data_IF_052588053659
#
_entry.id   IF_052588053659
#
_cell.length_a   1.000
_cell.length_b   1.000
_cell.length_c   1.000
_cell.angle_alpha   90.00
_cell.angle_beta   90.00
_cell.angle_gamma   90.00
#
_symmetry.space_group_name_H-M   'P 1'
#
loop_
_entity.id
_entity.type
_entity.pdbx_description
1 polymer ?
#
# COMPACT_ATOMS: atom_id res chain seq x y z
N UNK A 1 11.82 24.64 -6.13
CA UNK A 1 11.16 24.02 -4.82
C UNK A 1 9.63 24.58 -5.32
N UNK A 2 8.77 23.49 -4.88
CA UNK A 2 7.50 24.09 -5.53
C UNK A 2 6.76 24.85 -4.26
N UNK A 3 6.15 25.48 -4.03
CA UNK A 3 4.98 25.94 -2.90
C UNK A 3 4.34 25.06 -1.63
N UNK A 4 4.44 24.10 -2.30
CA UNK A 4 4.29 22.80 -1.58
C UNK A 4 5.47 22.10 -0.88
N UNK A 5 6.63 21.84 -1.46
CA UNK A 5 7.72 21.49 -1.15
C UNK A 5 8.28 22.52 0.20
N UNK A 6 7.87 24.06 -0.20
CA UNK A 6 8.38 24.94 1.44
C UNK A 6 7.30 24.81 2.29
N UNK A 7 5.77 24.27 1.97
CA UNK A 7 4.76 24.28 3.15
C UNK A 7 4.91 23.18 4.27
N UNK A 8 5.86 22.13 3.67
CA UNK A 8 6.35 20.85 4.13
C UNK A 8 7.34 20.86 5.01
N UNK A 9 8.29 21.94 4.26
CA UNK A 9 9.39 21.87 5.25
C UNK A 9 9.04 22.52 6.53
N UNK A 10 8.47 23.68 6.51
CA UNK A 10 7.30 24.82 7.29
C UNK A 10 7.45 23.70 8.61
N UNK A 11 6.46 22.60 8.09
CA UNK A 11 5.38 22.28 9.14
C UNK A 11 6.53 20.96 9.88
N UNK A 12 7.41 20.82 8.86
CA UNK A 12 8.02 19.88 9.74
C UNK A 12 9.00 20.26 10.99
N UNK A 13 9.57 21.94 10.52
CA UNK A 13 10.44 22.25 11.75
C UNK A 13 9.52 22.93 12.71
N UNK A 14 7.88 22.65 13.00
CA UNK A 14 7.32 23.40 14.06
C UNK A 14 6.45 22.07 14.25
N UNK A 15 7.65 20.52 14.17
CA UNK A 15 6.46 19.47 14.49
C UNK A 15 7.02 19.59 16.11
N UNK A 16 6.16 19.13 16.86
CA UNK A 16 6.55 18.28 18.23
C UNK A 16 7.49 17.19 18.34
N UNK A 17 8.14 16.89 19.21
CA UNK A 17 9.18 15.86 19.13
C UNK A 17 9.23 14.64 19.21
N UNK A 18 7.89 14.48 19.77
CA UNK A 18 7.03 12.62 19.58
C UNK A 18 6.93 12.79 18.62
N UNK A 19 6.31 13.65 17.42
CA UNK A 19 5.74 13.50 16.30
C UNK A 19 6.71 12.78 15.27
N UNK A 20 8.34 13.65 15.36
CA UNK A 20 9.37 13.46 14.60
C UNK A 20 10.00 11.66 14.05
N UNK A 21 9.79 11.21 14.89
CA UNK A 21 10.06 9.81 14.80
C UNK A 21 9.15 9.03 14.34
N UNK A 22 7.48 9.20 13.99
CA UNK A 22 6.09 8.92 13.04
C UNK A 22 6.95 9.42 11.80
N UNK A 23 7.23 9.99 11.30
CA UNK A 23 7.64 10.94 9.94
C UNK A 23 8.36 9.99 9.78
N UNK A 24 10.22 10.01 10.59
CA UNK A 24 10.85 9.38 10.00
C UNK A 24 10.01 7.56 9.79
N UNK A 25 9.41 7.11 10.69
CA UNK A 25 9.44 6.02 10.23
C UNK A 25 8.23 5.90 8.70
N UNK A 26 7.27 6.94 8.83
CA UNK A 26 6.65 7.26 7.52
C UNK A 26 7.47 7.39 5.88
N UNK A 27 8.36 8.48 6.33
CA UNK A 27 9.44 8.28 5.16
C UNK A 27 9.95 7.44 4.88
N UNK A 28 10.30 6.38 6.02
CA UNK A 28 11.35 4.96 5.82
C UNK A 28 10.02 3.84 5.00
N UNK A 29 9.31 4.17 5.29
CA UNK A 29 8.17 3.18 4.58
C UNK A 29 8.12 3.64 3.33
N UNK A 30 7.96 5.10 2.69
CA UNK A 30 7.67 5.54 1.53
C UNK A 30 9.13 4.95 0.74
N UNK A 31 10.09 4.94 1.11
CA UNK A 31 11.59 4.51 0.64
C UNK A 31 11.42 3.35 0.16
N UNK A 32 11.22 2.19 0.86
CA UNK A 32 10.82 0.60 1.34
C UNK A 32 9.61 0.37 0.26
N UNK A 33 8.43 1.15 0.00
CA UNK A 33 7.84 1.25 -1.19
C UNK A 33 7.99 1.05 -2.68
N UNK A 34 8.89 2.23 -2.64
CA UNK A 34 9.58 3.17 -3.55
C UNK A 34 10.20 2.14 -4.56
N UNK A 35 11.20 1.39 -3.68
CA UNK A 35 12.57 0.78 -3.63
C UNK A 35 11.86 -0.62 -4.21
N UNK A 36 11.11 -1.24 -3.52
CA UNK A 36 10.17 -2.40 -4.20
C UNK A 36 9.03 -2.00 -5.53
N UNK A 37 8.71 -1.18 -5.39
CA UNK A 37 8.86 -0.20 -7.28
C UNK A 37 9.46 -0.42 -8.24
N UNK A 38 10.64 0.14 -8.34
CA UNK A 38 11.65 0.23 -8.59
C UNK A 38 12.19 -1.03 -9.40
N UNK A 39 12.62 -2.26 -8.53
CA UNK A 39 13.14 -3.67 -8.77
C UNK A 39 11.81 -4.47 -9.32
N UNK A 40 10.95 -3.77 -10.24
CA UNK A 40 10.25 -4.24 -10.77
C UNK A 40 9.75 -3.39 -12.05
N UNK A 41 10.65 -3.09 -12.38
CA UNK A 41 10.79 -3.07 -14.12
C UNK A 41 11.72 -3.56 -15.08
N UNK A 42 11.37 -5.04 -15.03
CA UNK A 42 12.13 -5.69 -16.19
C UNK A 42 11.24 -6.66 -15.80
N UNK A 43 10.34 -7.06 -17.39
CA UNK A 43 9.71 -8.48 -17.24
C UNK A 43 8.48 -8.48 -15.94
N UNK A 44 7.52 -8.55 -16.95
CA UNK A 44 5.85 -9.42 -16.41
C UNK A 44 4.54 -9.16 -17.28
N UNK A 45 4.72 -8.79 -18.07
CA UNK A 45 3.30 -8.95 -19.37
C UNK A 45 3.11 -10.46 -18.71
N UNK A 46 2.02 -10.51 -18.31
CA UNK A 46 0.91 -11.91 -18.34
C UNK A 46 1.04 -12.85 -17.80
N UNK A 47 1.25 -12.24 -16.06
CA UNK A 47 0.57 -12.96 -14.98
C UNK A 47 0.09 -12.67 -14.19
N UNK A 48 -1.47 -13.01 -14.55
CA UNK A 48 -2.69 -13.06 -13.58
C UNK A 48 -2.81 -13.93 -12.39
N UNK A 49 -1.74 -13.31 -11.57
CA UNK A 49 -1.74 -13.77 -10.49
C UNK A 49 -3.13 -14.10 -9.55
N UNK A 50 -3.44 -15.56 -10.36
CA UNK A 50 -4.63 -16.29 -9.33
C UNK A 50 -4.19 -15.91 -7.82
N UNK A 51 -4.94 -15.18 -7.09
CA UNK A 51 -5.00 -15.39 -5.10
C UNK A 51 -5.22 -16.81 -5.10
N UNK A 52 -4.08 -16.91 -3.84
CA UNK A 52 -4.01 -18.44 -3.14
C UNK A 52 -5.67 -18.55 -2.77
N UNK A 53 -6.45 -19.17 -3.20
CA UNK A 53 -7.86 -19.31 -2.64
C UNK A 53 -7.47 -19.84 -0.69
N UNK A 54 -6.36 -20.10 -0.45
CA UNK A 54 -5.88 -20.68 1.11
C UNK A 54 -5.89 -19.05 1.89
N UNK A 55 -5.95 -18.28 1.67
CA UNK A 55 -5.31 -16.72 2.50
C UNK A 55 -7.07 -16.75 3.09
N UNK A 56 -7.99 -17.16 2.28
CA UNK A 56 -9.30 -16.69 2.92
C UNK A 56 -9.88 -17.58 3.86
N UNK A 57 -8.89 -18.85 3.77
CA UNK A 57 -9.14 -20.21 4.97
C UNK A 57 -8.69 -19.92 6.47
N UNK A 58 -7.46 -18.39 6.16
CA UNK A 58 -7.02 -18.22 7.54
C UNK A 58 -7.44 -17.02 8.27
N UNK A 59 -8.82 -16.37 7.88
CA UNK A 59 -9.55 -15.54 8.70
C UNK A 59 -9.86 -16.63 9.94
N UNK A 60 -9.99 -16.60 11.27
CA UNK A 60 -10.16 -17.28 12.48
C UNK A 60 -11.37 -16.90 13.07
N UNK A 61 -12.53 -17.59 12.12
CA UNK A 61 -13.74 -17.12 12.07
C UNK A 61 -14.20 -17.85 11.09
N UNK A 62 -15.74 -18.71 11.19
CA UNK A 62 -16.21 -19.89 10.58
C UNK A 62 -16.83 -19.26 8.90
N UNK A 63 -15.71 -18.88 7.87
CA UNK A 63 -16.43 -18.49 6.98
C UNK A 63 -17.64 -20.08 6.44
N UNK A 64 -18.41 -19.76 6.55
CA UNK A 64 -19.39 -20.51 6.09
C UNK A 64 -19.48 -20.82 4.75
N UNK A 65 -19.84 -19.49 3.79
CA UNK A 65 -20.07 -18.93 2.45
C UNK A 65 -19.41 -17.59 2.10
N UNK A 66 -18.24 -17.89 0.88
CA UNK A 66 -18.18 -17.15 -0.22
C UNK A 66 -18.94 -17.02 -1.20
N UNK A 67 -19.17 -16.18 -1.96
CA UNK A 67 -19.99 -16.09 -3.10
C UNK A 67 -19.07 -15.92 -4.24
N UNK A 68 -19.47 -16.93 -5.67
CA UNK A 68 -18.56 -17.42 -6.68
C UNK A 68 -18.19 -16.27 -7.50
N UNK A 69 -18.74 -14.45 -7.26
CA UNK A 69 -18.24 -13.73 -8.02
C UNK A 69 -17.68 -12.87 -7.11
N UNK A 70 -17.29 -13.00 -5.49
CA UNK A 70 -16.17 -12.09 -4.85
C UNK A 70 -15.59 -11.55 -5.36
N UNK A 71 -14.88 -12.12 -6.31
CA UNK A 71 -13.75 -12.10 -6.70
C UNK A 71 -13.91 -10.96 -8.79
N UNK A 72 -15.31 -11.47 -8.84
CA UNK A 72 -15.78 -10.53 -10.12
C UNK A 72 -15.51 -8.81 -10.84
N UNK A 73 -14.54 -8.51 -11.17
CA UNK A 73 -14.76 -6.83 -11.57
C UNK A 73 -16.49 -6.32 -11.22
N UNK A 74 -16.23 -5.40 -10.65
CA UNK A 74 -17.64 -4.32 -10.50
C UNK A 74 -17.82 -3.56 -11.82
N UNK A 75 -19.17 -4.36 -12.19
CA UNK A 75 -19.76 -3.41 -13.58
C UNK A 75 -20.22 -2.39 -13.38
N UNK A 76 -19.61 -0.99 -13.31
CA UNK A 76 -20.38 0.26 -13.44
C UNK A 76 -20.80 0.28 -15.27
N UNK A 77 -21.52 0.45 -15.11
CA UNK A 77 -22.69 1.25 -16.51
C UNK A 77 -23.21 2.51 -16.12
#
# INVERSE_FOLDING_TARGET
MTTATKNIIHKLQTLPDDMVNEVEDFIDFLKAKHYKSFSKSTSEEGNIVEEPKSLYRAAKGTILYIADDFNKPLDFN
#
